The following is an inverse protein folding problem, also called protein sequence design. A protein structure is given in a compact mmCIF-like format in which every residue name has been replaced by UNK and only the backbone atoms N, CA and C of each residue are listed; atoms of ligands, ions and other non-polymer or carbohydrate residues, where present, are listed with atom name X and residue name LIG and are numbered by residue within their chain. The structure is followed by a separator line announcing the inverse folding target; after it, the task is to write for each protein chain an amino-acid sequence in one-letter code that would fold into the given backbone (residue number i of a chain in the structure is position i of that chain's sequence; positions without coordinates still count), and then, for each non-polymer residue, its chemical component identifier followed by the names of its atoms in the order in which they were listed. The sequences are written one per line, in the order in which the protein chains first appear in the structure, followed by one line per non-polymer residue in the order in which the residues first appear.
data_IF_273733197868
#
_entry.id   IF_273733197868
#
_cell.length_a   1.000
_cell.length_b   1.000
_cell.length_c   1.000
_cell.angle_alpha   90.00
_cell.angle_beta   90.00
_cell.angle_gamma   90.00
#
_symmetry.space_group_name_H-M   'P 1'
#
loop_
_entity.id
_entity.type
_entity.pdbx_description
1 polymer ?
#
# COMPACT_ATOMS: atom_id res chain seq x y z
N UNK A 1 -27.67 11.56 -7.02
CA UNK A 1 -26.29 11.75 -7.85
C UNK A 1 -25.72 10.13 -8.28
N UNK A 2 -25.62 9.89 -9.74
CA UNK A 2 -24.83 8.56 -9.94
C UNK A 2 -23.67 8.33 -10.25
N UNK A 3 -22.97 7.45 -9.71
CA UNK A 3 -21.65 6.79 -9.92
C UNK A 3 -21.65 5.49 -10.47
N UNK A 4 -20.40 5.69 -11.38
CA UNK A 4 -20.32 5.20 -12.27
C UNK A 4 -19.13 3.95 -12.16
N UNK A 5 -18.79 2.93 -11.74
CA UNK A 5 -17.30 1.75 -11.29
C UNK A 5 -17.06 1.44 -11.90
N UNK A 6 -15.90 1.42 -12.90
CA UNK A 6 -15.40 0.25 -13.58
C UNK A 6 -14.25 -1.16 -12.67
N UNK A 7 -15.09 -1.95 -12.11
CA UNK A 7 -14.24 -2.74 -11.28
C UNK A 7 -13.16 -3.91 -11.55
N UNK A 8 -12.02 -3.92 -11.39
CA UNK A 8 -11.24 -4.88 -11.73
C UNK A 8 -12.16 -6.45 -11.38
N UNK A 9 -12.35 -7.04 -12.25
CA UNK A 9 -12.34 -8.66 -11.54
C UNK A 9 -10.99 -9.40 -12.87
N UNK A 10 -10.79 -10.49 -11.57
CA UNK A 10 -10.15 -11.46 -12.33
C UNK A 10 -10.41 -12.76 -10.78
N UNK A 11 -9.99 -14.04 -11.40
CA UNK A 11 -10.15 -15.02 -10.50
C UNK A 11 -9.06 -16.33 -11.14
N UNK A 12 -7.66 -15.70 -10.03
CA UNK A 12 -6.60 -16.89 -10.57
C UNK A 12 -6.81 -18.50 -10.88
N UNK A 13 -7.60 -19.00 -10.80
CA UNK A 13 -7.79 -20.32 -10.86
C UNK A 13 -8.80 -20.67 -11.81
N UNK A 14 -9.66 -19.52 -12.56
CA UNK A 14 -10.58 -19.92 -13.87
C UNK A 14 -10.60 -18.85 -14.59
N UNK A 15 -9.94 -17.73 -14.83
CA UNK A 15 -9.76 -16.50 -15.53
C UNK A 15 -8.46 -16.34 -16.20
N UNK A 16 -8.90 -16.70 -17.49
CA UNK A 16 -7.33 -16.48 -18.45
C UNK A 16 -7.12 -14.86 -18.42
N UNK A 17 -7.59 -13.87 -18.33
CA UNK A 17 -7.28 -12.40 -18.49
C UNK A 17 -8.65 -11.94 -17.32
N UNK A 18 -7.66 -10.74 -17.06
CA UNK A 18 -8.51 -9.56 -16.06
C UNK A 18 -9.35 -9.09 -16.77
N UNK A 19 -10.64 -8.41 -16.39
CA UNK A 19 -11.32 -7.34 -17.05
C UNK A 19 -11.80 -6.65 -16.23
N UNK A 20 -12.70 -5.28 -16.87
CA UNK A 20 -13.47 -4.47 -15.95
C UNK A 20 -15.05 -4.45 -16.15
N UNK A 21 -15.44 -4.77 -14.91
CA UNK A 21 -17.13 -4.85 -15.09
C UNK A 21 -17.86 -3.83 -14.32
N UNK A 22 -18.81 -3.16 -14.99
CA UNK A 22 -19.51 -1.81 -14.67
C UNK A 22 -20.25 -1.78 -13.83
N UNK A 23 -20.82 -1.10 -12.42
CA UNK A 23 -22.03 -1.07 -12.34
C UNK A 23 -21.95 0.47 -11.67
N UNK A 24 -23.64 0.86 -11.69
CA UNK A 24 -24.13 2.45 -11.20
C UNK A 24 -24.81 2.41 -10.24
N UNK A 25 -24.45 3.22 -9.43
CA UNK A 25 -25.23 3.50 -7.89
C UNK A 25 -25.47 4.68 -8.09
N UNK A 26 -26.73 5.01 -6.99
CA UNK A 26 -26.79 6.48 -6.46
C UNK A 26 -26.25 6.70 -5.03
N UNK A 27 -25.38 7.48 -5.45
CA UNK A 27 -24.18 7.71 -4.21
C UNK A 27 -24.39 7.96 -2.64
N UNK A 28 -25.99 8.46 -2.89
CA UNK A 28 -26.19 9.10 -1.53
C UNK A 28 -27.01 8.38 -0.89
N UNK A 29 -26.97 6.79 -1.31
CA UNK A 29 -27.35 5.86 -0.47
C UNK A 29 -25.97 5.72 0.04
N UNK A 30 -24.58 5.47 0.01
CA UNK A 30 -22.86 5.61 0.93
C UNK A 30 -22.15 6.34 1.19
N UNK A 31 -21.82 6.25 2.28
CA UNK A 31 -21.06 7.17 3.18
C UNK A 31 -19.70 6.55 2.75
N UNK A 32 -19.09 5.47 2.59
CA UNK A 32 -18.13 5.43 2.44
C UNK A 32 -17.66 4.08 1.19
N UNK A 33 -16.57 4.31 0.47
CA UNK A 33 -16.36 3.39 -0.64
C UNK A 33 -16.45 1.96 -0.10
N UNK A 34 -16.37 1.48 1.11
CA UNK A 34 -16.64 0.32 1.73
C UNK A 34 -17.82 0.26 1.48
N UNK A 35 -18.75 1.05 1.58
CA UNK A 35 -20.59 0.38 1.90
C UNK A 35 -20.83 0.24 0.43
N UNK A 36 -19.99 0.76 -0.68
CA UNK A 36 -20.16 0.40 -1.86
C UNK A 36 -19.99 -0.80 -2.38
N UNK A 37 -18.99 -1.07 -1.89
CA UNK A 37 -17.99 -2.59 -2.22
C UNK A 37 -18.64 -3.62 -1.21
N UNK A 38 -19.63 -3.51 -0.24
CA UNK A 38 -20.46 -4.32 0.12
C UNK A 38 -21.96 -4.46 -0.25
N UNK A 39 -21.88 -3.36 -0.98
CA UNK A 39 -23.12 -3.55 -1.99
C UNK A 39 -22.68 -4.42 -2.74
N UNK A 40 -21.75 -4.32 -3.85
CA UNK A 40 -21.44 -4.76 -4.77
C UNK A 40 -21.20 -6.14 -4.30
N UNK A 41 -20.89 -6.44 -3.45
CA UNK A 41 -20.41 -8.20 -3.25
C UNK A 41 -22.37 -8.86 -3.21
N UNK A 42 -22.96 -7.93 -2.55
CA UNK A 42 -24.26 -8.16 -2.20
C UNK A 42 -25.00 -8.00 -3.63
N UNK A 43 -24.67 -8.00 -4.94
CA UNK A 43 -25.65 -7.93 -5.54
C UNK A 43 -24.99 -8.63 -6.55
N UNK A 44 -23.70 -8.88 -6.60
CA UNK A 44 -22.81 -9.88 -7.12
C UNK A 44 -22.28 -10.62 -6.30
N UNK A 45 -22.54 -11.73 -6.58
CA UNK A 45 -22.21 -12.89 -5.02
C UNK A 45 -20.51 -13.57 -5.79
N UNK A 46 -20.76 -13.43 -7.18
CA UNK A 46 -18.57 -13.73 -7.49
C UNK A 46 -17.51 -12.54 -7.35
N UNK A 47 -18.59 -11.54 -6.84
CA UNK A 47 -17.26 -10.36 -6.93
C UNK A 47 -16.94 -10.48 -5.21
N UNK A 48 -15.56 -9.97 -4.78
CA UNK A 48 -14.67 -10.49 -3.02
C UNK A 48 -14.03 -9.35 -3.29
N UNK A 49 -13.87 -9.14 -2.08
CA UNK A 49 -12.63 -8.13 -1.58
C UNK A 49 -12.23 -8.44 0.14
N UNK A 50 -11.12 -7.77 0.31
CA UNK A 50 -10.59 -7.72 1.63
C UNK A 50 -12.02 -6.51 2.43
N UNK A 51 -12.86 -7.49 3.31
CA UNK A 51 -14.29 -6.91 4.04
C UNK A 51 -13.45 -5.89 5.52
N UNK A 52 -12.68 -5.16 5.32
CA UNK A 52 -11.59 -4.69 6.66
C UNK A 52 -11.61 -3.11 5.73
N UNK A 53 -12.68 -2.30 6.59
CA UNK A 53 -12.42 -0.69 6.35
C UNK A 53 -11.02 -0.12 6.41
N UNK A 54 -10.33 -0.54 7.34
CA UNK A 54 -8.81 -0.28 6.82
C UNK A 54 -7.95 -0.76 5.79
N UNK A 55 -8.72 -1.32 5.03
CA UNK A 55 -7.46 -2.02 3.88
C UNK A 55 -7.50 -0.83 2.73
N UNK A 56 -6.38 -0.94 1.77
CA UNK A 56 -6.29 -0.23 0.61
C UNK A 56 -6.86 -0.63 -0.44
N UNK A 57 -7.63 -0.15 -1.27
CA UNK A 57 -7.88 -0.17 -2.45
C UNK A 57 -7.19 0.52 -3.56
N UNK A 58 -7.28 0.64 -4.51
CA UNK A 58 -6.98 1.74 -5.66
C UNK A 58 -7.55 2.24 -6.61
N UNK A 59 -8.00 3.60 -7.02
CA UNK A 59 -8.89 4.10 -7.20
C UNK A 59 -8.39 5.27 -8.13
N UNK A 60 -8.75 5.35 -9.56
CA UNK A 60 -8.19 6.05 -10.47
C UNK A 60 -6.96 6.47 -10.14
N UNK A 61 -5.61 5.02 -10.39
CA UNK A 61 -4.46 5.52 -9.33
C UNK A 61 -4.16 5.32 -8.28
N UNK A 62 -4.91 6.03 -7.71
CA UNK A 62 -4.50 5.98 -5.77
C UNK A 62 -4.51 5.19 -4.92
N UNK A 63 -3.86 4.61 -4.24
CA UNK A 63 -4.74 3.76 -3.02
C UNK A 63 -5.28 5.23 -1.80
N UNK A 64 -6.09 4.08 -1.91
CA UNK A 64 -7.29 4.70 -0.77
C UNK A 64 -8.02 3.63 -0.05
N UNK A 65 -7.93 4.34 1.42
CA UNK A 65 -8.55 3.50 2.38
C UNK A 65 -10.01 3.04 2.44
N UNK A 66 -10.34 2.00 2.61
CA UNK A 66 -11.95 1.87 1.82
C UNK A 66 -12.87 2.29 3.05
N UNK A 67 -12.59 3.26 3.96
CA UNK A 67 -12.77 3.77 5.12
C UNK A 67 -13.73 5.03 4.47
N UNK A 68 -12.76 5.70 3.40
CA UNK A 68 -12.39 6.98 3.09
C UNK A 68 -14.02 7.60 2.75
N UNK A 69 -14.95 8.43 2.53
CA UNK A 69 -15.92 8.98 2.88
C UNK A 69 -15.89 9.14 0.93
N UNK A 70 -17.02 8.87 0.55
CA UNK A 70 -17.56 8.50 -1.08
C UNK A 70 -17.51 10.12 -1.27
N UNK A 71 -18.30 10.79 -0.96
CA UNK A 71 -17.91 12.62 -1.25
C UNK A 71 -17.11 12.99 -1.67
N UNK A 72 -15.92 12.36 -0.71
CA UNK A 72 -14.88 13.38 -0.74
C UNK A 72 -13.92 12.83 -2.11
N UNK A 73 -14.36 11.17 -2.50
CA UNK A 73 -13.59 10.77 -3.51
C UNK A 73 -14.47 11.31 -4.94
N UNK A 74 -15.60 11.21 -5.03
CA UNK A 74 -16.10 11.84 -6.06
C UNK A 74 -15.84 13.75 -6.46
N UNK A 75 -15.86 14.17 -5.04
CA UNK A 75 -15.03 15.88 -5.23
C UNK A 75 -13.43 15.94 -6.00
N UNK A 76 -13.06 14.53 -5.66
CA UNK A 76 -11.55 14.84 -5.93
C UNK A 76 -11.43 14.04 -7.50
N UNK A 77 -12.24 12.81 -7.39
CA UNK A 77 -11.99 12.30 -8.99
C UNK A 77 -13.70 12.30 -10.36
N UNK A 78 -14.68 12.89 -9.71
CA UNK A 78 -15.80 12.93 -10.72
C UNK A 78 -16.57 11.72 -10.40
N UNK A 79 -17.24 11.40 -11.01
CA UNK A 79 -18.67 10.13 -10.94
C UNK A 79 -17.99 9.34 -11.63
N UNK A 80 -16.62 8.97 -12.44
CA UNK A 80 -16.28 7.39 -12.76
C UNK A 80 -14.68 7.13 -12.05
N UNK A 81 -14.94 6.12 -11.47
CA UNK A 81 -14.53 5.37 -10.69
C UNK A 81 -13.87 4.25 -11.05
N UNK A 82 -12.20 4.33 -11.50
CA UNK A 82 -11.64 2.62 -11.63
C UNK A 82 -11.53 2.17 -10.18
N UNK A 83 -11.67 0.81 -9.98
CA UNK A 83 -11.49 0.47 -8.69
C UNK A 83 -10.68 -1.24 -8.90
N UNK A 84 -9.76 -0.92 -8.89
CA UNK A 84 -8.58 -1.91 -8.58
C UNK A 84 -7.74 -2.46 -7.25
N UNK A 85 -7.05 -3.68 -7.28
CA UNK A 85 -6.24 -3.96 -6.13
C UNK A 85 -5.38 -3.54 -6.15
N UNK A 86 -4.42 -2.98 -4.89
CA UNK A 86 -3.05 -1.93 -5.23
C UNK A 86 -2.21 -2.49 -6.46
N UNK A 87 -2.41 -3.78 -6.69
CA UNK A 87 -0.69 -4.55 -7.70
C UNK A 87 -2.55 -5.47 -8.25
N UNK A 88 -2.76 -5.75 -9.39
CA UNK A 88 -3.19 -6.12 -10.10
C UNK A 88 -2.20 -7.62 -10.89
N UNK A 89 -1.09 -7.27 -10.31
CA UNK A 89 -0.25 -8.85 -11.02
C UNK A 89 -0.02 -9.58 -9.89
N UNK A 90 -0.35 -8.98 -8.29
CA UNK A 90 -0.73 -9.95 -7.30
C UNK A 90 -2.20 -10.06 -6.71
N UNK A 91 -3.12 -9.82 -7.80
CA UNK A 91 -4.51 -10.49 -7.90
C UNK A 91 -4.77 -11.45 -7.56
N UNK A 92 -5.71 -12.22 -6.69
CA UNK A 92 -5.89 -13.42 -6.55
C UNK A 92 -7.44 -14.11 -6.71
N UNK A 93 -8.08 -12.86 -6.22
CA UNK A 93 -10.31 -12.60 -6.68
C UNK A 93 -9.77 -11.60 -6.53
N UNK A 94 -10.68 -10.71 -7.42
CA UNK A 94 -10.88 -9.51 -7.90
C UNK A 94 -9.69 -8.57 -7.15
N UNK A 95 -10.34 -7.67 -5.54
CA UNK A 95 -9.54 -6.99 -5.36
C UNK A 95 -8.61 -7.59 -3.75
N UNK A 96 -8.56 -9.22 -4.07
CA UNK A 96 -8.09 -9.68 -2.79
C UNK A 96 -6.71 -9.71 -3.78
N UNK A 97 -5.74 -9.78 -2.97
CA UNK A 97 -4.06 -9.97 -3.54
C UNK A 97 -3.40 -10.79 -2.37
N UNK A 98 -2.08 -11.56 -3.14
CA UNK A 98 -1.40 -12.35 -2.48
C UNK A 98 -0.17 -11.02 -2.16
N UNK A 99 0.07 -11.20 -0.43
CA UNK A 99 0.62 -10.40 0.37
C UNK A 99 1.94 -10.93 0.77
N UNK A 100 2.22 -11.87 -0.04
CA UNK A 100 3.71 -12.67 0.38
C UNK A 100 4.61 -12.45 0.70
N UNK A 101 4.88 -11.91 -0.73
CA UNK A 101 6.39 -10.94 -1.10
C UNK A 101 6.67 -9.59 -0.16
N UNK A 102 5.20 -8.89 0.66
CA UNK A 102 5.69 -7.89 1.66
C UNK A 102 6.05 -8.74 3.01
N UNK A 103 4.97 -9.39 3.10
CA UNK A 103 4.66 -9.76 4.56
C UNK A 103 6.28 -10.60 5.03
N UNK A 104 6.41 -11.64 3.74
CA UNK A 104 8.12 -11.67 3.97
C UNK A 104 9.31 -11.22 4.63
N UNK A 105 9.02 -9.53 4.60
CA UNK A 105 10.35 -8.80 4.42
C UNK A 105 10.21 -8.37 6.10
N UNK A 106 9.10 -9.05 6.86
CA UNK A 106 9.03 -8.93 8.30
C UNK A 106 10.38 -9.80 8.52
N UNK A 107 10.70 -11.09 8.12
CA UNK A 107 11.46 -11.75 8.35
C UNK A 107 12.63 -11.00 9.08
N UNK A 108 13.22 -10.06 8.12
CA UNK A 108 14.55 -9.04 8.20
C UNK A 108 14.27 -8.61 9.80
N UNK A 109 13.30 -8.23 10.25
CA UNK A 109 13.09 -7.59 11.90
C UNK A 109 12.79 -8.48 12.77
N UNK A 110 13.21 -9.86 12.43
CA UNK A 110 13.19 -10.76 13.63
C UNK A 110 13.86 -10.68 14.74
N UNK A 111 13.43 -10.42 16.21
CA UNK A 111 14.14 -10.77 17.00
C UNK A 111 14.54 -8.74 17.30
N UNK A 112 13.95 -7.94 16.56
CA UNK A 112 14.34 -6.65 16.70
C UNK A 112 12.68 -5.54 17.24
N UNK A 113 11.78 -6.42 16.93
CA UNK A 113 10.49 -5.72 17.17
C UNK A 113 9.36 -6.95 18.13
N UNK A 114 8.36 -6.74 18.07
CA UNK A 114 7.15 -7.46 18.89
C UNK A 114 6.10 -7.45 18.20
N UNK A 115 5.14 -8.57 18.82
CA UNK A 115 3.85 -8.49 17.88
C UNK A 115 2.73 -7.40 17.30
N UNK A 116 3.03 -6.31 18.74
CA UNK A 116 2.10 -5.07 18.09
C UNK A 116 2.97 -4.54 17.01
N UNK A 117 3.79 -4.16 17.07
CA UNK A 117 4.98 -3.88 15.92
C UNK A 117 4.39 -4.67 14.62
N UNK A 118 4.21 -5.68 14.23
CA UNK A 118 3.80 -6.23 12.77
C UNK A 118 2.61 -6.23 12.82
N UNK A 119 1.46 -5.93 13.45
CA UNK A 119 0.31 -5.58 12.82
C UNK A 119 0.13 -4.08 12.42
N UNK A 120 1.11 -3.36 13.15
CA UNK A 120 1.49 -1.88 12.47
C UNK A 120 1.92 -1.74 10.90
N UNK A 121 3.45 -2.83 10.80
CA UNK A 121 3.77 -2.81 9.43
C UNK A 121 2.49 -3.44 8.43
N UNK A 122 1.86 -4.46 8.44
CA UNK A 122 0.63 -4.88 7.23
C UNK A 122 -0.07 -3.80 7.61
N UNK A 123 -0.49 -2.34 7.86
CA UNK A 123 -0.81 -1.61 7.57
C UNK A 123 -0.54 -0.53 6.07
N UNK A 124 0.66 -0.69 6.00
CA UNK A 124 1.89 -0.16 5.22
C UNK A 124 1.95 -0.89 4.31
N UNK A 125 0.86 -1.78 4.06
CA UNK A 125 0.86 -2.65 2.38
C UNK A 125 0.67 -1.56 1.45
N UNK A 126 0.30 -0.59 1.18
CA UNK A 126 -0.15 0.50 0.12
C UNK A 126 1.70 1.44 -0.18
N UNK A 127 2.33 1.32 0.76
CA UNK A 127 3.58 2.18 0.44
C UNK A 127 4.50 1.09 -0.13
N UNK A 128 4.56 -0.60 -0.07
CA UNK A 128 5.19 -1.22 -0.61
C UNK A 128 4.47 -1.43 -2.39
N UNK A 129 2.95 -1.41 -2.33
CA UNK A 129 2.23 -2.34 -3.55
C UNK A 129 2.69 -0.69 -4.63
N UNK A 130 2.54 0.51 -4.44
CA UNK A 130 2.26 1.58 -5.11
C UNK A 130 3.70 2.28 -5.43
N UNK A 131 4.59 1.66 -4.84
CA UNK A 131 6.29 2.19 -5.18
C UNK A 131 6.34 1.42 -6.82
N UNK A 132 6.61 2.33 -7.78
CA UNK A 132 7.25 1.88 -9.29
C UNK A 132 8.84 1.38 -9.12
N UNK A 133 9.43 1.99 -7.82
CA UNK A 133 10.65 1.04 -8.05
C UNK A 133 10.59 -0.67 -8.11
N UNK A 134 9.27 -1.30 -8.01
CA UNK A 134 8.94 -2.46 -7.36
C UNK A 134 9.49 -2.92 -9.60
N UNK A 135 8.89 -2.13 -10.08
CA UNK A 135 8.49 -2.59 -11.74
C UNK A 135 10.29 -3.02 -11.90
N UNK A 136 10.80 -1.95 -11.36
CA UNK A 136 12.70 -2.29 -11.98
C UNK A 136 13.53 -3.09 -11.20
N UNK A 137 12.87 -3.07 -9.78
CA UNK A 137 13.77 -3.80 -8.92
C UNK A 137 12.80 -4.87 -8.07
N UNK A 138 12.43 -5.88 -8.45
CA UNK A 138 11.80 -6.36 -7.82
C UNK A 138 12.23 -7.27 -6.11
N UNK A 139 13.39 -7.16 -6.21
CA UNK A 139 14.01 -7.37 -4.87
C UNK A 139 14.07 -6.10 -3.87
N UNK A 140 13.42 -5.01 -4.47
CA UNK A 140 13.33 -3.54 -3.51
C UNK A 140 12.63 -4.03 -1.99
N UNK A 141 13.52 -3.70 -1.52
CA UNK A 141 12.47 -3.80 0.47
C UNK A 141 10.93 -3.01 0.16
N UNK A 142 11.25 -2.23 -0.78
CA UNK A 142 9.82 -0.85 -0.23
C UNK A 142 9.92 -0.21 0.78
N UNK A 143 9.28 1.31 0.33
CA UNK A 143 8.75 1.75 1.32
C UNK A 143 8.28 2.12 3.17
N UNK A 144 7.44 1.12 2.81
CA UNK A 144 6.89 0.31 4.11
C UNK A 144 7.85 0.23 4.89
N UNK A 145 8.84 -0.61 4.50
CA UNK A 145 10.18 -1.13 4.71
C UNK A 145 10.65 -0.45 5.75
N UNK A 146 11.23 0.89 4.74
CA UNK A 146 11.56 2.16 5.69
C UNK A 146 11.02 3.19 6.66
N UNK A 147 9.45 3.31 6.24
CA UNK A 147 8.92 4.11 7.20
C UNK A 147 8.74 3.59 8.59
N UNK A 148 8.69 1.72 8.06
CA UNK A 148 8.33 0.88 9.52
C UNK A 148 9.56 1.02 10.42
N UNK A 149 10.58 1.06 9.82
CA UNK A 149 12.11 0.75 10.37
C UNK A 149 12.18 2.49 10.71
N UNK A 150 12.33 3.22 10.51
CA UNK A 150 12.26 4.31 11.07
C UNK A 150 11.49 4.97 12.73
N UNK A 151 10.28 4.40 12.08
CA UNK A 151 9.09 4.40 13.62
C UNK A 151 9.99 3.07 14.50
N UNK A 152 10.47 1.83 13.65
CA UNK A 152 10.85 0.80 15.00
C UNK A 152 12.54 1.81 16.08
N UNK A 153 12.96 1.94 15.12
CA UNK A 153 14.07 3.22 15.41
C UNK A 153 14.18 4.32 16.33
N UNK A 154 12.90 4.77 16.38
CA UNK A 154 12.48 5.68 17.52
C UNK A 154 11.75 5.24 18.79
N UNK A 155 11.13 4.03 18.26
CA UNK A 155 10.59 3.10 19.41
C UNK A 155 11.65 2.52 20.21
N UNK A 156 12.52 1.71 19.82
CA UNK A 156 13.86 0.84 20.14
C UNK A 156 15.29 1.62 19.87
N UNK A 157 15.43 3.01 20.86
CA UNK A 157 16.69 3.45 20.22
C UNK A 157 18.19 2.64 20.19
N UNK A 158 17.93 1.43 21.43
CA UNK A 158 19.39 1.09 21.44
C UNK A 158 19.00 0.24 20.73
N UNK A 159 18.28 -0.05 19.57
CA UNK A 159 18.44 -1.04 18.50
C UNK A 159 18.73 -0.40 17.17
N UNK A 160 18.43 1.19 17.16
CA UNK A 160 19.08 2.40 16.14
C UNK A 160 20.40 1.55 15.24
N UNK A 161 20.93 1.06 15.31
CA UNK A 161 22.60 0.42 14.40
C UNK A 161 21.70 -0.70 13.33
N UNK A 162 21.02 -2.02 14.35
CA UNK A 162 20.63 -3.16 13.40
C UNK A 162 19.80 -2.19 12.44
N UNK A 163 18.50 -1.65 12.46
CA UNK A 163 17.47 -1.04 11.77
C UNK A 163 18.20 -0.48 10.78
N UNK A 164 19.60 0.86 10.94
CA UNK A 164 20.27 1.36 9.82
C UNK A 164 20.38 0.72 9.26
N UNK A 165 21.24 -0.68 9.66
CA UNK A 165 21.74 -1.88 8.88
C UNK A 165 21.18 -2.24 7.48
N UNK A 166 19.84 -2.53 8.48
CA UNK A 166 18.76 -3.03 7.49
C UNK A 166 18.16 -2.42 6.09
N UNK A 167 18.03 -1.32 6.84
CA UNK A 167 17.82 -0.18 5.56
C UNK A 167 19.07 0.26 4.34
N UNK A 168 20.13 0.05 4.64
CA UNK A 168 21.34 0.21 4.23
C UNK A 168 21.60 0.19 3.55
N UNK A 169 21.27 -1.56 2.63
CA UNK A 169 21.30 -2.54 1.50
C UNK A 169 21.73 -2.00 0.54
N UNK A 170 23.13 -2.45 -0.38
CA UNK A 170 23.33 -1.50 -1.24
C UNK A 170 22.59 -1.90 -2.46
N UNK A 171 21.66 -3.02 -2.37
CA UNK A 171 21.23 -4.05 -3.47
C UNK A 171 19.63 -3.79 -3.89
N UNK A 172 19.34 -3.26 -2.46
CA UNK A 172 17.89 -3.35 -2.05
C UNK A 172 17.14 -2.30 -1.36
N UNK A 173 17.66 -1.36 -0.61
CA UNK A 173 18.26 -1.03 0.09
C UNK A 173 16.96 0.46 -0.25
N UNK A 174 17.04 1.94 0.70
CA UNK A 174 16.34 3.03 1.09
C UNK A 174 17.12 3.76 -0.38
N UNK A 175 18.40 3.53 -0.86
CA UNK A 175 18.89 4.22 -2.05
C UNK A 175 18.19 4.72 -2.94
N UNK A 176 17.07 3.23 -3.70
CA UNK A 176 16.46 3.13 -4.79
C UNK A 176 15.24 3.93 -4.71
N UNK A 177 15.01 4.63 -3.11
CA UNK A 177 13.48 5.34 -3.10
C UNK A 177 13.45 6.41 -3.78
N UNK A 178 12.36 6.79 -4.53
CA UNK A 178 11.55 7.86 -5.46
C UNK A 178 10.35 8.01 -4.50
N UNK A 179 10.45 9.56 -4.50
CA UNK A 179 9.35 10.35 -3.95
C UNK A 179 7.88 9.88 -4.05
N UNK A 180 6.99 9.80 -2.94
CA UNK A 180 5.54 9.37 -3.01
C UNK A 180 4.64 10.08 -3.87
N UNK A 181 4.19 9.54 -4.77
CA UNK A 181 3.03 10.69 -5.31
C UNK A 181 1.68 9.32 -5.80
N UNK A 182 1.84 8.23 -5.58
CA UNK A 182 0.63 7.48 -6.10
C UNK A 182 -0.01 7.12 -4.78
N UNK A 183 -0.44 8.00 -3.60
CA UNK A 183 -1.57 7.55 -2.58
C UNK A 183 -1.81 8.90 -1.54
N UNK A 184 -3.37 8.53 -1.44
CA UNK A 184 -3.61 9.65 -0.74
C UNK A 184 -4.19 9.43 1.10
N UNK A 185 -3.18 10.01 1.69
CA UNK A 185 -3.46 10.24 3.39
C UNK A 185 -2.87 11.82 3.88
N UNK A 186 -3.09 11.80 4.38
CA UNK A 186 -3.33 12.70 5.70
C UNK A 186 -1.39 12.73 5.63
N UNK A 187 -0.68 11.91 5.83
CA UNK A 187 0.35 12.10 6.54
C UNK A 187 1.19 11.78 5.09
N UNK A 188 1.36 12.30 4.08
CA UNK A 188 2.28 11.35 3.08
C UNK A 188 3.19 12.61 3.55
N UNK A 189 3.33 13.98 3.59
CA UNK A 189 4.28 15.25 3.92
C UNK A 189 5.38 14.23 5.33
N UNK A 190 4.60 13.10 5.98
CA UNK A 190 5.60 12.94 6.94
C UNK A 190 6.25 11.80 6.68
N UNK A 191 6.16 10.82 6.03
CA UNK A 191 6.56 9.61 5.34
C UNK A 191 7.85 10.14 4.68
N UNK A 192 7.87 11.81 3.52
CA UNK A 192 8.88 11.90 2.89
C UNK A 192 9.80 11.90 3.87
N UNK A 193 9.42 12.93 4.91
CA UNK A 193 10.33 13.21 6.07
C UNK A 193 10.96 12.13 6.59
N UNK A 194 10.25 11.34 7.25
CA UNK A 194 10.62 10.49 7.85
C UNK A 194 12.05 9.16 6.39
N UNK A 195 11.97 9.62 5.32
CA UNK A 195 12.89 9.19 4.49
C UNK A 195 13.93 9.58 4.04
N UNK A 196 14.02 10.76 4.62
CA UNK A 196 14.81 12.23 4.84
C UNK A 196 15.63 12.42 5.93
N UNK A 197 15.04 11.62 6.92
CA UNK A 197 15.65 11.89 8.18
C UNK A 197 16.39 10.29 8.06
N UNK A 198 15.64 9.40 7.39
CA UNK A 198 16.77 7.98 7.93
C UNK A 198 18.01 8.30 6.91
N UNK A 199 17.96 9.15 5.66
CA UNK A 199 19.12 9.42 4.78
C UNK A 199 20.19 9.95 6.03
N UNK A 200 19.75 10.70 6.21
CA UNK A 200 20.91 11.89 6.86
C UNK A 200 21.11 10.95 8.19
N UNK A 201 20.61 9.93 9.02
CA UNK A 201 20.90 9.01 9.70
C UNK A 201 22.05 8.29 9.36
N UNK A 202 21.78 7.55 8.06
CA UNK A 202 22.58 6.81 7.42
C UNK A 202 24.05 7.42 7.31
N UNK A 203 23.94 8.66 7.13
CA UNK A 203 25.12 9.81 6.47
C UNK A 203 26.37 9.75 7.58
N UNK A 204 25.50 9.80 9.05
CA UNK A 204 25.95 10.09 10.26
C UNK A 204 26.46 8.92 10.71
N UNK A 205 26.21 7.72 10.38
CA UNK A 205 26.78 6.26 11.00
C UNK A 205 27.56 5.63 9.82
N UNK A 206 28.11 6.34 8.74
CA UNK A 206 28.52 6.28 7.94
C UNK A 206 28.50 4.98 7.39
N UNK A 207 27.13 4.58 7.41
CA UNK A 207 26.17 3.80 6.03
C UNK A 207 25.56 4.68 5.03
N UNK A 208 26.31 5.66 3.87
CA UNK A 208 25.59 6.34 3.14
C UNK A 208 26.28 4.89 1.96
N UNK A 209 26.24 5.18 1.03
CA UNK A 209 26.45 4.54 -0.16
C UNK A 209 27.50 4.82 -0.71
N UNK A 210 28.38 4.64 -0.59
CA UNK A 210 29.39 5.07 -1.15
C UNK A 210 29.33 5.44 -3.11
N UNK A 211 29.09 6.63 -3.00
CA UNK A 211 29.05 6.71 -4.57
C UNK A 211 30.22 6.83 -4.86
N UNK A 212 31.09 5.98 -5.84
CA UNK A 212 32.62 6.23 -6.55
C UNK A 212 32.60 7.71 -6.88
#
# INVERSE_FOLDING_TARGET
MKITLKIFRFDKNSDYLAYYKPYVYESNNFKRIYDVLVQIKKDDIYFDFEENPEACIKINQLAIRQRRILNNIIEQFGNELTIEPLDTKRATKDLIMDKSDFLEKLDLFKGLIDIHDVELYKQYDFLYYMSEVREFLPEYLGDSFFIFAYKMLLKYPEKTPQFLKLVADEDRGIYYHTKFTNFITSNALDYESYIKELKVMLVKSGLAKRIF
#
